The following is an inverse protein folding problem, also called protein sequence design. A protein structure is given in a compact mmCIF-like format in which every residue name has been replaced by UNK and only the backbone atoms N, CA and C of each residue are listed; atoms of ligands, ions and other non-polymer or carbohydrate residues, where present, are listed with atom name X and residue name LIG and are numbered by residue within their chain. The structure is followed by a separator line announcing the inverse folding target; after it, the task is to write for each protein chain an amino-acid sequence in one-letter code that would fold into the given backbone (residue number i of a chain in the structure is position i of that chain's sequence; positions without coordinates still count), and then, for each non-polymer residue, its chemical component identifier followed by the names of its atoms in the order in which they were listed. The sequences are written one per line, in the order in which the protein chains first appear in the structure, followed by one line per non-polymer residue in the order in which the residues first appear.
data_IF_338998068621
#
_entry.id   IF_338998068621
#
_cell.length_a   1.000
_cell.length_b   1.000
_cell.length_c   1.000
_cell.angle_alpha   90.00
_cell.angle_beta   90.00
_cell.angle_gamma   90.00
#
_symmetry.space_group_name_H-M   'P 1'
#
loop_
_entity.id
_entity.type
_entity.pdbx_description
1 polymer ?
#
# COMPACT_ATOMS: atom_id res chain seq x y z
N UNK A 1 16.21 0.13 17.12
CA UNK A 1 15.56 -1.07 18.19
C UNK A 1 14.46 -1.49 17.16
N UNK A 2 14.05 -2.70 16.99
CA UNK A 2 13.19 -3.17 16.82
C UNK A 2 11.60 -2.56 17.76
N UNK A 3 10.86 -2.25 16.66
CA UNK A 3 9.76 -2.01 17.80
C UNK A 3 8.46 -2.85 17.02
N UNK A 4 8.18 -3.74 18.05
CA UNK A 4 6.87 -4.83 17.36
C UNK A 4 5.61 -4.22 16.80
N UNK A 5 5.30 -4.11 15.61
CA UNK A 5 4.61 -3.67 14.92
C UNK A 5 4.84 -2.81 14.92
N UNK A 6 5.92 -2.46 13.98
CA UNK A 6 6.24 -1.15 13.39
C UNK A 6 7.20 -1.06 12.19
N UNK A 7 6.82 -1.04 10.88
CA UNK A 7 7.32 -0.63 9.43
C UNK A 7 8.88 -0.24 10.06
N UNK A 8 10.13 -0.69 9.73
CA UNK A 8 11.56 -0.49 9.40
C UNK A 8 11.58 0.47 9.43
N UNK A 9 12.31 1.53 9.41
CA UNK A 9 12.46 2.61 8.78
C UNK A 9 13.57 3.36 7.39
N UNK A 10 13.63 1.55 6.97
CA UNK A 10 14.39 1.80 5.90
C UNK A 10 13.02 1.97 4.87
N UNK A 11 11.91 0.20 5.29
CA UNK A 11 11.12 0.62 4.70
C UNK A 11 9.53 0.91 4.66
N UNK A 12 9.80 2.28 5.65
CA UNK A 12 8.85 3.26 6.26
C UNK A 12 9.60 4.55 4.82
N UNK A 13 10.79 4.36 4.89
CA UNK A 13 11.15 5.39 3.94
C UNK A 13 10.60 5.25 2.44
N UNK A 14 10.75 4.23 2.35
CA UNK A 14 10.54 3.51 0.82
C UNK A 14 8.97 3.64 0.83
N UNK A 15 8.18 3.21 1.58
CA UNK A 15 6.89 3.59 1.75
C UNK A 15 6.37 4.94 1.20
N UNK A 16 7.05 6.02 2.25
CA UNK A 16 7.04 7.29 2.21
C UNK A 16 7.28 7.84 0.78
N UNK A 17 8.27 7.36 0.01
CA UNK A 17 8.42 7.94 -1.33
C UNK A 17 7.94 7.98 -2.11
N UNK A 18 6.89 6.69 -2.09
CA UNK A 18 6.36 5.82 -3.21
C UNK A 18 4.82 6.77 -2.89
N UNK A 19 4.34 6.79 -1.66
CA UNK A 19 3.27 7.71 -1.88
C UNK A 19 3.35 9.01 -1.88
N UNK A 20 4.08 9.94 -1.81
CA UNK A 20 4.68 10.81 -2.63
C UNK A 20 4.97 11.46 -4.04
N UNK A 21 4.92 9.98 -4.68
CA UNK A 21 5.20 9.87 -5.75
C UNK A 21 3.26 10.07 -6.41
N UNK A 22 2.65 9.09 -5.59
CA UNK A 22 1.58 9.33 -5.61
C UNK A 22 0.57 11.09 -5.70
N UNK A 23 0.72 11.49 -4.52
CA UNK A 23 0.91 12.54 -4.44
C UNK A 23 0.78 13.53 -5.64
N UNK A 24 2.35 13.56 -5.97
CA UNK A 24 2.09 14.07 -7.26
C UNK A 24 1.55 13.62 -8.54
N UNK A 25 1.44 12.57 -8.54
CA UNK A 25 0.21 12.08 -9.42
C UNK A 25 -0.97 12.82 -9.57
N UNK A 26 -1.48 12.60 -7.71
CA UNK A 26 -2.75 12.98 -7.89
C UNK A 26 -2.83 14.84 -8.07
N UNK A 27 -1.89 15.08 -7.70
CA UNK A 27 -1.78 17.08 -8.11
C UNK A 27 -1.70 17.53 -9.60
N UNK A 28 -1.14 16.11 -10.22
CA UNK A 28 -0.99 15.88 -11.58
C UNK A 28 -3.19 15.79 -12.22
N UNK A 29 -3.30 15.23 -11.63
CA UNK A 29 -4.82 15.22 -11.83
C UNK A 29 -5.41 16.24 -11.64
N UNK A 30 -5.15 16.99 -10.88
CA UNK A 30 -6.16 18.04 -10.34
C UNK A 30 -6.05 19.06 -11.30
N UNK A 31 -4.46 19.13 -12.05
CA UNK A 31 -4.60 20.11 -12.95
C UNK A 31 -4.81 19.92 -14.02
N UNK A 32 -5.03 18.24 -14.77
CA UNK A 32 -5.42 18.26 -16.13
C UNK A 32 -7.16 18.85 -16.20
N UNK A 33 -7.49 18.21 -15.30
CA UNK A 33 -9.14 18.51 -14.73
C UNK A 33 -9.24 19.72 -14.87
N UNK A 34 -8.40 20.68 -14.41
CA UNK A 34 -8.59 22.27 -13.77
C UNK A 34 -8.36 22.95 -15.39
N UNK A 35 -7.62 22.06 -16.50
CA UNK A 35 -7.00 23.10 -17.38
C UNK A 35 -7.98 22.49 -18.42
N UNK A 36 -9.08 21.24 -18.26
CA UNK A 36 -10.28 20.49 -19.33
C UNK A 36 -9.01 19.77 -20.51
N UNK A 37 -8.51 18.94 -19.71
CA UNK A 37 -7.66 18.21 -20.78
C UNK A 37 -8.30 16.99 -21.29
N UNK A 38 -7.95 16.48 -22.25
CA UNK A 38 -8.94 15.61 -22.81
C UNK A 38 -9.15 13.97 -21.77
N UNK A 39 -10.58 13.83 -22.05
CA UNK A 39 -10.88 12.54 -21.21
C UNK A 39 -9.60 11.25 -21.04
N UNK A 40 -9.11 11.06 -21.87
CA UNK A 40 -8.33 10.32 -22.27
C UNK A 40 -7.04 9.87 -21.70
N UNK A 41 -6.88 11.30 -21.42
CA UNK A 41 -5.53 11.95 -20.64
C UNK A 41 -5.59 11.77 -19.39
N UNK A 42 -6.50 12.37 -18.67
CA UNK A 42 -6.94 11.75 -17.41
C UNK A 42 -7.57 10.33 -16.88
N UNK A 43 -8.00 9.94 -17.75
CA UNK A 43 -8.28 8.54 -17.78
C UNK A 43 -6.61 8.01 -17.52
N UNK A 44 -6.29 8.06 -18.61
CA UNK A 44 -4.50 7.66 -18.44
C UNK A 44 -3.73 8.13 -16.98
N UNK A 45 -3.95 8.94 -16.98
CA UNK A 45 -3.48 9.59 -15.69
C UNK A 45 -3.65 8.97 -13.95
N UNK A 46 -5.03 8.52 -14.10
CA UNK A 46 -5.89 8.17 -13.31
C UNK A 46 -5.59 6.50 -12.75
N UNK A 47 -5.14 5.65 -14.52
CA UNK A 47 -5.16 4.26 -14.07
C UNK A 47 -3.74 4.21 -13.25
N UNK A 48 -2.36 5.44 -13.88
CA UNK A 48 -1.08 5.23 -13.78
C UNK A 48 -1.20 5.46 -11.93
N UNK A 49 -2.16 6.72 -11.82
CA UNK A 49 -2.13 6.78 -10.42
C UNK A 49 -2.36 5.79 -8.92
N UNK A 50 -3.52 4.75 -9.43
CA UNK A 50 -3.98 4.02 -9.15
C UNK A 50 -2.79 3.09 -8.97
N UNK A 51 -2.45 2.32 -10.36
CA UNK A 51 -1.27 1.66 -10.16
C UNK A 51 -0.80 1.80 -9.29
N UNK A 52 0.32 3.28 -9.05
CA UNK A 52 1.05 3.46 -8.44
C UNK A 52 0.65 3.13 -6.73
N UNK A 53 -0.56 3.30 -6.53
CA UNK A 53 -1.24 2.88 -5.14
C UNK A 53 -1.14 1.70 -5.04
N UNK A 54 -1.52 1.07 -5.70
CA UNK A 54 -1.79 -0.73 -5.97
C UNK A 54 -0.36 -0.92 -5.44
N UNK A 55 0.39 -0.69 -5.81
CA UNK A 55 1.88 -1.02 -5.54
C UNK A 55 2.22 -0.91 -3.88
N UNK A 56 1.75 0.39 -3.42
CA UNK A 56 1.95 0.71 -2.02
C UNK A 56 1.18 -0.04 -1.08
N UNK A 57 -0.09 -0.56 -1.46
CA UNK A 57 -0.50 -1.42 -1.13
C UNK A 57 -0.70 -2.64 -0.74
N UNK A 58 0.06 -3.37 -2.28
CA UNK A 58 0.47 -5.11 -1.94
C UNK A 58 1.74 -4.94 -0.91
N UNK A 59 2.80 -3.64 -0.97
CA UNK A 59 3.67 -3.71 -0.32
C UNK A 59 4.01 -3.81 1.11
N UNK A 60 2.70 -2.86 1.31
CA UNK A 60 2.43 -2.23 2.57
C UNK A 60 1.95 -3.35 3.34
N UNK A 61 1.09 -4.34 3.04
CA UNK A 61 -0.03 -5.38 3.54
C UNK A 61 1.37 -6.61 3.48
N UNK A 62 2.12 -6.80 2.69
CA UNK A 62 3.15 -7.64 2.98
C UNK A 62 4.06 -7.81 4.11
N UNK A 63 4.23 -6.19 4.54
CA UNK A 63 5.46 -5.96 5.19
C UNK A 63 4.33 -6.41 6.79
N UNK A 64 3.43 -5.87 6.31
CA UNK A 64 2.08 -5.94 7.93
C UNK A 64 2.21 -7.33 8.12
N UNK A 65 2.43 -8.30 7.26
CA UNK A 65 1.88 -9.42 7.07
C UNK A 65 3.14 -10.42 7.71
N UNK A 66 4.31 -9.82 7.10
CA UNK A 66 5.90 -10.26 8.18
C UNK A 66 5.52 -10.23 9.55
N UNK A 67 5.17 -8.72 9.80
CA UNK A 67 5.55 -8.31 11.11
C UNK A 67 4.04 -9.07 12.34
N UNK A 68 3.29 -9.35 10.97
CA UNK A 68 2.09 -9.91 12.22
C UNK A 68 2.58 -11.32 12.55
N UNK A 69 3.29 -12.01 11.41
CA UNK A 69 3.72 -13.71 11.36
C UNK A 69 5.40 -13.33 12.53
N UNK A 70 5.93 -12.45 12.42
CA UNK A 70 6.88 -12.37 13.51
C UNK A 70 6.67 -12.58 14.86
N UNK A 71 5.27 -11.45 15.33
CA UNK A 71 5.13 -11.67 16.52
C UNK A 71 4.56 -12.12 17.09
N UNK A 72 3.61 -13.25 16.45
CA UNK A 72 3.17 -14.22 16.88
C UNK A 72 4.22 -15.13 17.06
N UNK A 73 4.75 -15.41 16.27
CA UNK A 73 6.14 -16.36 16.55
C UNK A 73 7.16 -15.73 17.22
N UNK A 74 7.51 -14.68 17.79
CA UNK A 74 8.16 -14.50 18.74
C UNK A 74 7.90 -16.02 19.36
N UNK A 75 7.08 -16.79 19.38
CA UNK A 75 7.19 -17.81 19.59
C UNK A 75 7.50 -18.48 18.08
N UNK A 76 7.77 -19.24 17.56
CA UNK A 76 8.44 -20.00 16.40
C UNK A 76 7.37 -19.75 15.78
N UNK A 77 6.10 -19.97 16.10
CA UNK A 77 5.25 -20.71 14.89
C UNK A 77 3.93 -19.58 15.26
N UNK A 78 3.33 -18.73 14.28
CA UNK A 78 2.63 -17.71 14.45
C UNK A 78 0.92 -18.50 14.39
N UNK A 79 0.64 -17.91 15.18
CA UNK A 79 -0.64 -18.35 15.58
C UNK A 79 -1.66 -18.29 13.97
N UNK A 80 -2.65 -19.40 14.06
CA UNK A 80 -3.71 -19.59 13.39
C UNK A 80 -4.37 -18.08 13.23
N UNK A 81 -4.72 -17.79 14.56
CA UNK A 81 -5.64 -16.06 14.14
C UNK A 81 -4.85 -15.04 13.77
N UNK A 82 -3.42 -15.07 13.81
CA UNK A 82 -2.55 -14.09 13.42
C UNK A 82 -2.65 -14.40 12.22
N UNK A 83 -2.73 -15.46 11.30
CA UNK A 83 -2.36 -15.65 9.93
C UNK A 83 -3.58 -15.27 9.36
N UNK A 84 -5.22 -15.77 10.02
CA UNK A 84 -6.24 -15.79 9.87
C UNK A 84 -7.01 -13.98 9.59
N UNK A 85 -6.36 -13.01 10.20
CA UNK A 85 -6.52 -11.98 10.24
C UNK A 85 -5.62 -11.66 9.31
N UNK A 86 -4.74 -11.80 9.11
CA UNK A 86 -3.65 -11.09 7.59
C UNK A 86 -4.27 -11.35 6.41
N UNK A 87 -4.53 -12.80 6.13
CA UNK A 87 -5.23 -12.59 5.27
C UNK A 87 -6.58 -12.24 4.92
N UNK A 88 -7.27 -12.25 5.95
CA UNK A 88 -8.86 -11.33 5.88
C UNK A 88 -8.61 -9.93 5.43
N UNK A 89 -7.14 -9.33 5.89
CA UNK A 89 -6.53 -8.01 5.78
C UNK A 89 -6.39 -7.79 3.89
N UNK A 90 -5.79 -8.78 3.84
CA UNK A 90 -5.21 -8.74 2.16
C UNK A 90 -6.56 -8.87 1.31
N UNK A 91 -6.85 -9.57 1.63
CA UNK A 91 -8.06 -10.05 0.94
C UNK A 91 -9.35 -8.97 0.70
N UNK A 92 -9.65 -8.10 1.94
CA UNK A 92 -10.24 -7.19 1.67
C UNK A 92 -9.84 -5.89 0.79
N UNK A 93 -8.23 -6.15 1.03
CA UNK A 93 -7.92 -5.34 0.58
C UNK A 93 -7.65 -5.60 -1.22
N UNK A 94 -7.44 -6.87 -1.77
CA UNK A 94 -7.77 -7.37 -2.88
C UNK A 94 -9.30 -6.71 -4.12
N UNK A 95 -9.89 -7.22 -2.82
CA UNK A 95 -11.51 -7.15 -3.07
C UNK A 95 -11.98 -5.41 -3.60
N UNK A 96 -11.17 -4.41 -3.16
CA UNK A 96 -11.09 -3.20 -3.04
C UNK A 96 -10.65 -2.60 -3.99
N UNK A 97 -9.62 -3.11 -4.83
CA UNK A 97 -8.45 -2.85 -6.05
C UNK A 97 -9.77 -3.40 -7.14
N UNK A 98 -10.55 -4.20 -7.60
CA UNK A 98 -11.36 -4.33 -8.46
C UNK A 98 -11.98 -3.41 -8.97
#
# INVERSE_FOLDING_TARGET
SPVEGRIEQDEAGRLINRLRRVEGQSRGLQRMIEQGRPCEEIFTQLAATKAALDRVGVLLISLKMRECLSEEAGEEVASPEAVEKALEAFLKYVRCVR
#
